data_IF_751604128769
#
_entry.id   IF_751604128769
#
_cell.length_a   1.000
_cell.length_b   1.000
_cell.length_c   1.000
_cell.angle_alpha   90.00
_cell.angle_beta   90.00
_cell.angle_gamma   90.00
#
_symmetry.space_group_name_H-M   'P 1'
#
loop_
_entity.id
_entity.type
_entity.pdbx_description
1 polymer ?
#
# COMPACT_ATOMS: atom_id res chain seq x y z
N UNK A 1 18.59 14.14 7.54
CA UNK A 1 17.38 14.86 8.20
C UNK A 1 16.53 12.94 7.69
N UNK A 2 16.10 12.49 8.58
CA UNK A 2 14.87 11.19 8.36
C UNK A 2 13.97 11.67 7.80
N UNK A 3 13.09 11.26 6.59
CA UNK A 3 11.85 11.75 6.39
C UNK A 3 10.99 10.95 6.77
N UNK A 4 9.83 11.36 7.49
CA UNK A 4 9.07 10.70 8.47
C UNK A 4 7.82 10.42 7.90
N UNK A 5 7.01 9.27 7.25
CA UNK A 5 5.85 9.21 6.46
C UNK A 5 5.16 9.05 7.98
N UNK A 6 3.78 9.89 8.33
CA UNK A 6 2.80 9.78 9.20
C UNK A 6 1.39 9.76 8.71
N UNK A 7 1.37 9.62 7.25
CA UNK A 7 -0.09 9.66 6.67
C UNK A 7 -0.52 8.27 6.80
N UNK A 8 -1.85 7.92 7.76
CA UNK A 8 -2.11 6.56 8.65
C UNK A 8 -2.44 6.14 7.24
N UNK A 9 -3.24 6.65 5.97
CA UNK A 9 -3.34 5.37 5.29
C UNK A 9 -2.33 4.64 4.38
N UNK A 10 -1.20 5.49 4.21
CA UNK A 10 0.06 5.46 3.76
C UNK A 10 0.22 3.70 4.66
N UNK A 11 0.78 4.30 6.06
CA UNK A 11 0.98 3.40 7.18
C UNK A 11 0.33 1.86 7.17
N UNK A 12 -1.00 1.96 6.74
CA UNK A 12 -1.76 1.12 6.90
C UNK A 12 -1.01 -0.24 5.73
N UNK A 13 -0.67 0.50 4.77
CA UNK A 13 -0.46 -0.28 3.31
C UNK A 13 0.83 -1.00 3.52
N UNK A 14 1.76 -0.09 4.45
CA UNK A 14 3.02 -0.67 4.57
C UNK A 14 2.75 -1.92 5.86
N UNK A 15 2.48 -1.38 6.77
CA UNK A 15 1.96 -2.50 7.85
C UNK A 15 1.27 -3.77 7.71
N UNK A 16 0.29 -3.56 6.85
CA UNK A 16 -0.16 -4.88 6.07
C UNK A 16 0.76 -5.32 5.37
N UNK A 17 1.76 -5.07 4.38
CA UNK A 17 2.36 -6.02 3.82
C UNK A 17 3.45 -6.62 4.12
N UNK A 18 4.20 -5.77 5.09
CA UNK A 18 5.15 -6.19 6.38
C UNK A 18 4.59 -7.47 7.18
N UNK A 19 3.37 -7.35 7.73
CA UNK A 19 2.38 -8.49 8.28
C UNK A 19 2.33 -9.56 7.69
N UNK A 20 2.24 -9.51 6.24
CA UNK A 20 1.67 -10.64 5.64
C UNK A 20 3.27 -11.71 5.03
N UNK A 21 4.19 -10.58 4.67
CA UNK A 21 5.77 -11.01 4.81
C UNK A 21 6.61 -11.95 6.29
N UNK A 22 5.85 -11.06 6.96
CA UNK A 22 6.42 -11.86 8.53
C UNK A 22 5.94 -12.78 8.91
N UNK A 23 4.72 -13.33 8.72
CA UNK A 23 3.46 -13.92 9.03
C UNK A 23 3.98 -15.94 8.30
N UNK A 24 4.59 -16.88 9.46
CA UNK A 24 4.67 -17.92 8.77
C UNK A 24 2.87 -18.49 8.18
N UNK A 25 1.78 -18.06 8.75
CA UNK A 25 0.34 -18.44 8.11
C UNK A 25 -0.34 -17.39 7.26
N UNK A 26 0.02 -16.41 6.76
CA UNK A 26 0.13 -15.84 5.88
C UNK A 26 0.66 -15.66 4.57
N UNK A 27 0.04 -15.76 3.23
CA UNK A 27 0.82 -15.50 1.72
C UNK A 27 -0.50 -14.75 1.38
N UNK A 28 0.67 -13.83 0.40
CA UNK A 28 -0.06 -12.81 -0.40
C UNK A 28 0.20 -13.25 -1.69
N UNK A 29 -1.00 -13.23 -2.54
CA UNK A 29 -0.26 -13.96 -4.13
C UNK A 29 0.84 -12.77 -5.04
N UNK A 30 1.00 -13.25 -6.33
CA UNK A 30 1.97 -13.01 -6.40
C UNK A 30 1.41 -11.40 -7.02
N UNK A 31 0.17 -11.29 -7.45
CA UNK A 31 -0.71 -10.14 -7.71
C UNK A 31 -0.69 -8.77 -6.55
N UNK A 32 -0.65 -9.73 -4.87
CA UNK A 32 -1.34 -8.28 -3.99
C UNK A 32 0.67 -7.77 -3.39
N UNK A 33 1.25 -9.00 -3.89
CA UNK A 33 2.70 -8.02 -4.14
C UNK A 33 3.04 -6.90 -5.54
N UNK A 34 2.49 -6.86 -6.65
CA UNK A 34 2.42 -6.69 -7.31
C UNK A 34 2.10 -5.12 -7.42
N UNK A 35 0.53 -5.12 -6.59
CA UNK A 35 -0.16 -3.87 -6.65
C UNK A 35 0.54 -3.05 -5.17
N UNK A 36 1.24 -3.50 -4.38
CA UNK A 36 1.96 -2.83 -3.16
C UNK A 36 3.59 -2.50 -3.76
N UNK A 37 3.83 -3.21 -5.05
CA UNK A 37 5.55 -2.38 -5.56
C UNK A 37 4.14 -1.29 -6.41
N UNK A 38 3.56 -1.28 -6.91
CA UNK A 38 2.88 -0.19 -7.77
C UNK A 38 2.11 0.62 -7.12
N UNK A 39 1.46 0.38 -5.55
CA UNK A 39 1.71 1.43 -4.55
C UNK A 39 3.41 2.26 -4.01
N UNK A 40 3.92 1.53 -4.06
CA UNK A 40 5.51 2.76 -3.75
C UNK A 40 5.99 3.26 -5.04
N UNK A 41 5.92 2.66 -5.58
CA UNK A 41 5.93 3.39 -7.16
C UNK A 41 5.62 4.72 -6.94
N UNK A 42 4.20 4.82 -7.17
CA UNK A 42 3.07 5.78 -7.22
C UNK A 42 3.38 6.83 -6.19
N UNK A 43 4.02 6.23 -4.88
CA UNK A 43 4.00 7.33 -3.84
C UNK A 43 5.44 7.86 -4.24
N UNK A 44 6.26 7.24 -4.63
CA UNK A 44 7.95 7.58 -4.97
C UNK A 44 7.36 9.15 -5.97
N UNK A 45 6.66 8.81 -7.05
CA UNK A 45 6.62 9.57 -7.77
C UNK A 45 5.76 10.95 -7.67
N UNK A 46 5.15 10.68 -6.17
CA UNK A 46 3.96 11.93 -5.97
C UNK A 46 5.06 12.45 -4.64
N UNK A 47 6.56 12.37 -4.45
CA UNK A 47 7.18 13.03 -3.69
C UNK A 47 6.72 12.71 -2.41
N UNK A 48 6.47 11.45 -2.28
CA UNK A 48 5.70 11.31 -0.82
C UNK A 48 4.90 12.00 -0.12
N UNK A 49 3.49 12.64 -0.90
CA UNK A 49 2.66 12.84 -1.05
C UNK A 49 1.54 13.14 0.22
N UNK A 50 1.89 13.70 1.20
CA UNK A 50 0.85 13.31 2.81
C UNK A 50 -0.66 14.16 2.08
N UNK A 51 -1.66 13.24 2.20
CA UNK A 51 -3.25 13.48 2.27
C UNK A 51 -3.51 13.31 0.37
N UNK A 52 -3.18 12.17 -0.05
CA UNK A 52 -3.46 11.55 -1.08
C UNK A 52 -4.98 11.38 -1.55
N UNK A 53 -5.12 10.67 -0.52
CA UNK A 53 -6.85 10.55 -0.36
C UNK A 53 -7.69 11.93 -0.04
N UNK A 54 -6.94 12.99 0.43
CA UNK A 54 -7.91 14.28 1.15
C UNK A 54 -8.02 15.11 -0.26
N UNK A 55 -7.51 15.35 -0.73
CA UNK A 55 -7.19 16.03 -1.66
C UNK A 55 -8.13 16.29 -2.71
N UNK A 56 -8.85 15.03 -3.53
CA UNK A 56 -9.87 15.03 -4.95
C UNK A 56 -9.28 14.77 -5.65
N UNK A 57 -7.80 15.19 -5.77
CA UNK A 57 -7.50 14.84 -7.19
C UNK A 57 -7.25 13.35 -6.93
N UNK A 58 -7.40 13.30 -8.43
CA UNK A 58 -7.26 11.44 -9.02
C UNK A 58 -5.68 11.48 -9.03
N UNK A 59 -5.04 11.06 -8.17
CA UNK A 59 -3.66 11.01 -8.22
C UNK A 59 -3.42 9.22 -8.71
N UNK A 60 -1.82 8.91 -9.13
CA UNK A 60 -1.92 7.54 -9.67
C UNK A 60 -1.60 6.86 -8.31
N UNK A 61 -1.29 7.48 -7.09
CA UNK A 61 -0.98 7.52 -5.96
C UNK A 61 -2.65 6.70 -5.14
N UNK A 62 -3.17 7.59 -5.59
CA UNK A 62 -4.91 7.01 -5.01
C UNK A 62 -5.43 5.52 -5.52
N UNK A 63 -5.30 5.89 -6.62
CA UNK A 63 -5.45 4.60 -7.26
C UNK A 63 -4.75 4.06 -6.95
N UNK A 64 -3.76 3.10 -6.65
CA UNK A 64 -3.10 2.22 -6.55
C UNK A 64 -3.06 1.67 -5.01
N UNK A 65 -3.55 2.99 -4.51
CA UNK A 65 -3.69 2.89 -3.07
C UNK A 65 -5.21 1.44 -2.82
N UNK A 66 -6.22 2.17 -3.79
CA UNK A 66 -7.28 1.35 -3.70
C UNK A 66 -7.24 0.21 -4.32
N UNK A 67 -6.19 -0.07 -5.23
CA UNK A 67 -6.40 -1.50 -6.24
C UNK A 67 -5.50 -2.34 -4.97
N UNK A 68 -4.80 -2.11 -3.77
CA UNK A 68 -4.24 -2.67 -3.72
C UNK A 68 -4.77 -3.07 -2.15
N UNK A 69 -5.68 -2.06 -1.25
CA UNK A 69 -6.51 -2.53 -0.70
C UNK A 69 -7.87 -3.22 -0.87
N UNK A 70 -8.11 -3.38 -2.32
CA UNK A 70 -9.43 -4.55 -2.61
C UNK A 70 -8.47 -5.36 -2.96
N UNK A 71 -7.47 -5.79 -3.50
CA UNK A 71 -6.54 -7.11 -3.26
C UNK A 71 -6.65 -7.53 -2.17
N UNK A 72 -6.04 -7.11 -0.75
CA UNK A 72 -6.42 -7.90 0.21
C UNK A 72 -7.45 -8.24 0.84
N UNK A 73 -8.45 -7.81 0.82
CA UNK A 73 -9.50 -8.54 1.06
C UNK A 73 -9.90 -9.76 0.49
N UNK A 74 -9.55 -9.93 -0.54
CA UNK A 74 -9.74 -10.94 -1.56
C UNK A 74 -8.43 -12.00 -1.70
N UNK A 75 -7.73 -11.57 -1.69
CA UNK A 75 -6.32 -12.77 -2.04
C UNK A 75 -5.34 -12.71 -1.04
N UNK A 76 -5.65 -12.20 0.21
CA UNK A 76 -4.61 -12.90 1.14
C UNK A 76 -5.65 -14.20 2.28
N UNK A 77 -4.75 -15.45 2.02
CA UNK A 77 -5.47 -16.44 2.36
C UNK A 77 -4.28 -16.91 3.75
N UNK A 78 -5.05 -17.39 5.16
CA UNK A 78 -4.34 -18.63 5.96
C UNK A 78 -3.67 -19.64 4.91
N UNK A 79 -2.45 -19.83 5.53
CA UNK A 79 -1.70 -21.22 4.93
C UNK A 79 -2.11 -22.16 5.85
#
# INVERSE_FOLDING_TARGET
MVREIEYQPTLSVLNKHATVRASSHLSGSPRFYTLFTEFITALEESEFASGYLADGVLLKVTTAYWAFMGCEKDEVRAA
#
